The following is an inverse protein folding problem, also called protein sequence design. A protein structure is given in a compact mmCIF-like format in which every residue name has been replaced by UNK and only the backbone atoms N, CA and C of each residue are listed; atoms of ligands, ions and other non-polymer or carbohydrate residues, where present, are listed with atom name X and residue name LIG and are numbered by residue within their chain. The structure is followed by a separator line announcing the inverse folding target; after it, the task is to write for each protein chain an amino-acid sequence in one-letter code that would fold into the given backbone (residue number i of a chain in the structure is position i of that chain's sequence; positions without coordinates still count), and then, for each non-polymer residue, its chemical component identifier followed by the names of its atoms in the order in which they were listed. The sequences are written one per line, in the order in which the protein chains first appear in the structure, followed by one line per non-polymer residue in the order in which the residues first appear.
data_IF_115941303630
#
_entry.id   IF_115941303630
#
_cell.length_a   1.000
_cell.length_b   1.000
_cell.length_c   1.000
_cell.angle_alpha   90.00
_cell.angle_beta   90.00
_cell.angle_gamma   90.00
#
_symmetry.space_group_name_H-M   'P 1'
#
loop_
_entity.id
_entity.type
_entity.pdbx_description
1 polymer ?
#
# COMPACT_ATOMS: atom_id res chain seq x y z
N UNK A 1 -17.76 2.61 10.80
CA UNK A 1 -16.22 2.77 11.07
C UNK A 1 -15.60 1.41 10.98
N UNK A 2 -14.97 1.11 9.84
CA UNK A 2 -14.50 -0.28 9.25
C UNK A 2 -13.42 -0.62 10.33
N UNK A 3 -13.65 -1.80 11.34
CA UNK A 3 -12.96 -2.87 12.08
C UNK A 3 -12.30 -3.15 11.13
N UNK A 4 -11.12 -3.10 11.33
CA UNK A 4 -10.00 -4.60 10.28
C UNK A 4 -9.53 -4.99 11.38
N UNK A 5 -8.90 -5.94 10.35
CA UNK A 5 -8.52 -7.06 11.77
C UNK A 5 -6.99 -6.73 12.03
N UNK A 6 -7.09 -6.96 13.24
CA UNK A 6 -5.62 -6.39 14.70
C UNK A 6 -4.90 -6.15 13.32
N UNK A 7 -4.20 -6.97 13.07
CA UNK A 7 -2.48 -7.22 11.92
C UNK A 7 -2.50 -5.90 11.31
N UNK A 8 -4.28 -5.79 10.53
CA UNK A 8 -4.17 -4.88 9.25
C UNK A 8 -3.86 -3.37 10.46
N UNK A 9 -4.61 -3.13 11.92
CA UNK A 9 -4.43 -2.35 12.63
C UNK A 9 -3.59 -1.52 13.13
N UNK A 10 -2.55 -3.25 13.48
CA UNK A 10 -1.51 -2.63 13.85
C UNK A 10 -0.03 -2.11 12.99
N UNK A 11 -0.37 -2.78 11.58
CA UNK A 11 0.78 -2.46 10.89
C UNK A 11 0.35 -1.12 10.36
N UNK A 12 -1.25 -0.15 10.12
CA UNK A 12 -1.36 0.85 9.86
C UNK A 12 -1.06 1.64 10.75
N UNK A 13 -1.03 1.54 12.34
CA UNK A 13 -0.29 2.23 13.62
C UNK A 13 1.32 1.85 13.01
N UNK A 14 1.73 1.25 12.70
CA UNK A 14 3.60 1.30 12.61
C UNK A 14 3.59 2.69 11.61
N UNK A 15 2.97 2.19 10.48
CA UNK A 15 3.04 3.14 9.43
C UNK A 15 2.69 4.79 10.02
N UNK A 16 1.33 4.76 10.60
CA UNK A 16 1.12 6.13 10.78
C UNK A 16 1.83 6.67 11.80
N UNK A 17 2.35 6.07 12.40
CA UNK A 17 4.15 6.57 13.62
C UNK A 17 5.17 7.24 12.71
N UNK A 18 5.54 7.12 11.99
CA UNK A 18 6.31 7.86 10.80
C UNK A 18 5.76 9.21 10.85
N UNK A 19 6.78 10.14 10.04
CA UNK A 19 6.84 12.03 10.29
C UNK A 19 6.25 12.10 9.11
N UNK A 20 5.24 13.13 8.94
CA UNK A 20 4.61 13.58 7.62
C UNK A 20 3.42 12.56 6.81
N UNK A 21 3.05 11.25 7.40
CA UNK A 21 2.05 10.26 7.32
C UNK A 21 0.98 10.95 7.86
N UNK A 22 -0.36 11.08 6.74
CA UNK A 22 -1.26 12.18 8.00
C UNK A 22 -3.08 11.16 8.21
N UNK A 23 -2.74 10.22 7.55
CA UNK A 23 -3.43 9.16 6.86
C UNK A 23 -3.42 7.46 6.76
N UNK A 24 -4.16 6.61 7.36
CA UNK A 24 -3.87 5.50 5.85
C UNK A 24 -5.27 4.51 6.17
N UNK A 25 -5.19 4.20 4.87
CA UNK A 25 -7.25 3.78 4.21
C UNK A 25 -6.34 2.00 4.02
N UNK A 26 -7.08 1.43 4.31
CA UNK A 26 -6.91 -0.10 4.14
C UNK A 26 -8.07 -1.01 3.13
N UNK A 27 -7.37 -1.85 2.07
CA UNK A 27 -8.43 -2.17 1.16
C UNK A 27 -7.70 -4.09 0.94
N UNK A 28 -8.80 -5.02 0.92
CA UNK A 28 -8.36 -5.93 0.49
C UNK A 28 -9.51 -6.35 -1.42
N UNK A 29 -8.87 -6.79 -2.26
CA UNK A 29 -9.41 -7.46 -3.43
C UNK A 29 -8.94 -8.49 -3.88
N UNK A 30 -9.93 -9.13 -3.89
CA UNK A 30 -9.74 -10.62 -4.79
C UNK A 30 -9.54 -10.18 -6.04
N UNK A 31 -7.65 -10.60 -6.40
CA UNK A 31 -7.72 -10.73 -7.79
C UNK A 31 -8.09 -11.46 -9.13
N UNK A 32 -8.39 -12.51 -8.35
CA UNK A 32 -8.77 -13.80 -9.15
C UNK A 32 -9.82 -13.23 -10.55
N UNK A 33 -10.85 -12.50 -10.12
CA UNK A 33 -11.93 -12.22 -11.17
C UNK A 33 -11.49 -11.42 -12.15
N UNK A 34 -10.61 -9.97 -11.64
CA UNK A 34 -9.37 -9.18 -12.87
C UNK A 34 -8.76 -9.75 -13.63
N UNK A 35 -9.45 -9.68 -14.91
CA UNK A 35 -9.09 -9.69 -16.31
C UNK A 35 -8.41 -8.01 -16.78
N UNK A 36 -7.50 -8.51 -18.02
CA UNK A 36 -6.98 -7.39 -18.60
C UNK A 36 -8.04 -6.23 -19.20
N UNK A 37 -9.27 -6.75 -19.28
CA UNK A 37 -10.29 -6.00 -20.08
C UNK A 37 -10.90 -5.02 -18.80
N UNK A 38 -10.75 -4.99 -17.91
CA UNK A 38 -11.72 -4.33 -16.70
C UNK A 38 -10.72 -3.46 -15.81
N UNK A 39 -9.42 -3.26 -16.36
CA UNK A 39 -8.37 -2.87 -15.89
C UNK A 39 -8.91 -0.77 -16.71
N UNK A 40 -9.55 -0.97 -17.69
CA UNK A 40 -10.04 0.21 -18.12
C UNK A 40 -11.46 1.15 -17.44
N UNK A 41 -11.89 0.25 -16.39
CA UNK A 41 -12.73 0.89 -16.16
C UNK A 41 -12.55 1.60 -14.76
N UNK A 42 -13.12 2.49 -14.48
CA UNK A 42 -12.87 3.91 -13.20
C UNK A 42 -12.84 2.96 -12.22
N UNK A 43 -13.73 1.95 -11.79
CA UNK A 43 -14.15 1.40 -10.38
C UNK A 43 -12.00 0.36 -10.30
N UNK A 44 -11.96 0.21 -11.35
CA UNK A 44 -10.32 -0.67 -11.33
C UNK A 44 -8.88 0.54 -11.01
N UNK A 45 -9.37 2.02 -11.42
CA UNK A 45 -8.31 2.68 -11.44
C UNK A 45 -7.04 2.57 -9.96
N UNK A 46 -7.63 2.07 -8.85
CA UNK A 46 -6.69 1.99 -7.61
C UNK A 46 -5.89 1.15 -7.58
N UNK A 47 -5.90 0.36 -8.89
CA UNK A 47 -5.03 -0.75 -8.97
C UNK A 47 -3.73 -1.04 -9.46
N UNK A 48 -3.17 -1.90 -9.39
CA UNK A 48 -1.40 -2.01 -9.87
C UNK A 48 -2.01 -2.42 -10.97
N UNK A 49 -1.96 -1.19 -12.24
CA UNK A 49 -1.86 -1.66 -13.50
C UNK A 49 -1.10 -2.34 -14.43
N UNK A 50 0.17 -1.61 -14.15
CA UNK A 50 1.51 -2.23 -14.36
C UNK A 50 1.46 -3.65 -14.69
N UNK A 51 1.82 -4.36 -13.00
CA UNK A 51 1.40 -5.12 -12.44
C UNK A 51 0.81 -6.14 -13.19
N UNK A 52 -0.70 -6.13 -13.28
CA UNK A 52 -1.87 -7.00 -13.80
C UNK A 52 -1.25 -7.16 -15.57
N UNK A 53 -1.38 -6.53 -15.65
CA UNK A 53 -0.84 -6.12 -17.24
C UNK A 53 0.50 -7.07 -17.49
N UNK A 54 1.31 -7.19 -16.54
CA UNK A 54 2.11 -8.43 -17.19
C UNK A 54 2.12 -9.69 -16.49
N UNK A 55 1.12 -10.17 -15.79
CA UNK A 55 0.09 -11.22 -15.88
C UNK A 55 -0.70 -11.70 -16.47
N UNK A 56 -1.12 -10.48 -17.32
CA UNK A 56 -2.24 -11.37 -17.86
C UNK A 56 -3.60 -11.11 -17.28
N UNK A 57 -3.85 -10.12 -16.11
CA UNK A 57 -4.88 -9.83 -15.05
C UNK A 57 -4.67 -10.59 -13.81
N UNK A 58 -5.02 -10.46 -12.76
CA UNK A 58 -5.05 -11.20 -11.41
C UNK A 58 -4.85 -12.79 -11.23
N UNK A 59 -3.84 -13.28 -10.30
CA UNK A 59 -3.72 -14.56 -10.38
C UNK A 59 -4.94 -15.34 -9.71
N UNK A 60 -5.13 -16.70 -10.22
CA UNK A 60 -5.72 -17.88 -9.28
C UNK A 60 -5.26 -17.51 -7.50
N UNK A 61 -6.27 -17.43 -6.75
CA UNK A 61 -6.03 -17.40 -5.12
C UNK A 61 -5.15 -16.31 -4.57
N UNK A 62 -5.49 -15.54 -5.93
CA UNK A 62 -4.04 -14.54 -5.08
C UNK A 62 -4.98 -12.49 -4.74
N UNK A 63 -4.64 -12.51 -3.80
CA UNK A 63 -5.64 -11.43 -2.67
C UNK A 63 -4.32 -10.18 -3.14
N UNK A 64 -4.97 -8.85 -2.74
CA UNK A 64 -4.35 -7.74 -3.28
C UNK A 64 -4.08 -6.83 -1.56
N UNK A 65 -3.36 -6.91 -0.55
CA UNK A 65 -3.64 -5.67 0.47
C UNK A 65 -3.50 -4.87 0.03
N UNK A 66 -4.19 -3.89 -0.23
CA UNK A 66 -3.43 -2.65 -0.24
C UNK A 66 -3.54 -1.50 0.62
N UNK A 67 -2.33 -0.68 0.76
CA UNK A 67 -2.13 0.52 1.92
C UNK A 67 -2.41 1.40 1.34
N UNK A 68 -3.24 2.75 1.10
CA UNK A 68 -3.57 4.16 0.67
C UNK A 68 -2.71 4.97 1.73
N UNK A 69 -1.75 5.62 1.84
CA UNK A 69 -1.16 6.40 2.37
C UNK A 69 -0.69 7.75 2.22
N UNK A 70 -1.69 8.83 2.75
CA UNK A 70 -2.09 9.77 3.16
C UNK A 70 -0.88 10.88 3.51
N UNK A 71 -0.16 11.82 2.87
CA UNK A 71 1.32 12.71 3.94
C UNK A 71 0.69 14.42 4.09
N UNK A 72 0.93 14.79 4.45
CA UNK A 72 1.07 16.43 4.61
C UNK A 72 2.43 16.75 3.50
N UNK A 73 2.86 16.88 3.28
CA UNK A 73 3.32 17.20 1.49
C UNK A 73 4.81 18.02 2.36
N UNK A 74 5.01 18.09 3.92
CA UNK A 74 6.29 18.45 4.40
C UNK A 74 7.48 18.03 4.36
N UNK A 75 8.34 19.03 4.56
CA UNK A 75 9.75 18.57 4.29
C UNK A 75 10.28 16.88 5.46
N UNK A 76 9.65 16.72 6.18
CA UNK A 76 9.64 15.65 7.03
C UNK A 76 9.12 14.55 6.32
N UNK A 77 7.89 14.55 5.48
CA UNK A 77 7.03 13.29 4.80
C UNK A 77 7.97 13.33 3.58
N UNK A 78 8.95 13.60 2.96
CA UNK A 78 9.64 13.42 2.06
C UNK A 78 10.82 12.22 2.76
N UNK A 79 11.31 12.32 4.07
CA UNK A 79 12.42 11.18 4.50
C UNK A 79 11.74 10.01 4.71
N UNK A 80 10.19 10.20 5.11
CA UNK A 80 9.16 9.05 5.39
C UNK A 80 9.30 8.05 3.82
N UNK A 81 8.96 9.03 2.53
CA UNK A 81 8.84 8.82 1.21
C UNK A 81 10.14 7.56 1.40
N UNK A 82 10.98 8.91 1.61
CA UNK A 82 12.43 7.89 1.07
C UNK A 82 12.36 6.76 1.67
N UNK A 83 12.38 6.69 3.31
CA UNK A 83 12.69 5.66 3.73
C UNK A 83 11.94 4.29 3.10
N UNK A 84 10.14 4.67 3.46
CA UNK A 84 9.41 3.45 2.88
C UNK A 84 9.65 2.60 1.14
N UNK A 85 10.09 3.82 0.48
CA UNK A 85 10.47 3.44 -0.73
C UNK A 85 12.10 2.45 -1.08
N UNK A 86 13.11 2.92 0.10
CA UNK A 86 14.02 1.95 -0.08
C UNK A 86 13.50 0.68 1.06
N UNK A 87 12.56 0.65 1.83
CA UNK A 87 12.37 -0.47 2.69
C UNK A 87 11.44 -1.54 1.71
N UNK A 88 10.27 -0.53 0.99
CA UNK A 88 9.45 -1.90 0.60
C UNK A 88 10.24 -2.52 -1.08
N UNK A 89 11.11 -1.49 -1.46
CA UNK A 89 12.47 -2.14 -2.48
C UNK A 89 13.49 -3.26 -1.87
N UNK A 90 13.36 -3.58 -0.36
CA UNK A 90 14.47 -3.93 0.28
C UNK A 90 13.73 -5.61 0.13
N UNK A 91 12.47 -5.69 0.65
CA UNK A 91 11.38 -6.24 1.08
C UNK A 91 11.46 -7.12 -0.13
N UNK A 92 11.12 -6.53 -1.18
CA UNK A 92 11.23 -7.40 -2.70
C UNK A 92 11.98 -7.83 -3.27
N UNK A 93 13.31 -7.45 -2.80
CA UNK A 93 14.69 -7.95 -3.15
C UNK A 93 14.66 -9.02 -2.79
N UNK A 94 14.14 -9.30 -1.29
CA UNK A 94 14.12 -10.42 -0.59
C UNK A 94 12.84 -11.43 -0.99
N UNK A 95 12.20 -11.07 -1.90
CA UNK A 95 11.18 -12.11 -2.62
C UNK A 95 9.39 -11.75 -2.27
N UNK A 96 9.40 -10.70 -1.16
CA UNK A 96 8.07 -10.60 -0.94
C UNK A 96 7.51 -9.37 -2.11
N UNK A 97 6.13 -9.89 -2.56
CA UNK A 97 5.43 -9.64 -3.76
C UNK A 97 4.92 -7.92 -3.13
N UNK A 98 5.51 -7.03 -3.19
CA UNK A 98 5.48 -5.76 -2.69
C UNK A 98 5.66 -4.73 -3.77
N UNK A 99 4.90 -3.70 -3.66
CA UNK A 99 5.76 -2.43 -3.82
C UNK A 99 5.03 -1.01 -3.73
N UNK A 100 5.51 -0.24 -3.96
CA UNK A 100 5.22 1.44 -3.44
C UNK A 100 5.18 2.05 -4.96
N UNK A 101 4.11 2.69 -5.12
CA UNK A 101 4.00 3.64 -6.23
C UNK A 101 2.57 4.84 -5.59
N UNK A 102 2.83 5.59 -6.15
CA UNK A 102 2.18 7.32 -6.60
C UNK A 102 0.75 6.96 -6.95
N UNK A 103 -0.52 7.32 -6.37
CA UNK A 103 -1.61 7.29 -7.07
C UNK A 103 -2.45 9.14 -6.87
N UNK A 104 -2.94 9.70 -7.67
CA UNK A 104 -3.47 10.61 -8.03
C UNK A 104 -4.43 10.70 -8.66
N UNK A 105 -5.81 11.66 -8.07
CA UNK A 105 -6.62 11.79 -9.43
C UNK A 105 -6.39 12.26 -10.26
N UNK A 106 -7.14 12.44 -11.71
CA UNK A 106 -7.15 12.98 -12.82
C UNK A 106 -6.91 14.76 -12.49
N UNK A 107 -6.20 15.49 -13.32
CA UNK A 107 -5.64 17.28 -13.27
C UNK A 107 -7.18 17.91 -13.52
N UNK A 108 -7.70 17.31 -14.24
CA UNK A 108 -9.16 17.75 -14.49
C UNK A 108 -10.68 17.54 -14.24
N UNK A 109 -11.27 18.46 -13.40
CA UNK A 109 -12.47 17.60 -12.42
C UNK A 109 -13.43 18.99 -13.24
N UNK A 110 -14.96 18.70 -13.33
CA UNK A 110 -15.62 20.06 -13.43
C UNK A 110 -15.76 21.06 -12.38
N UNK A 111 -14.99 20.73 -11.40
CA UNK A 111 -14.65 21.59 -10.37
C UNK A 111 -13.13 22.34 -10.32
N UNK A 112 -12.82 22.15 -11.03
CA UNK A 112 -11.37 22.56 -11.63
C UNK A 112 -10.30 21.80 -11.44
N UNK A 113 -9.01 22.33 -11.88
CA UNK A 113 -7.76 21.75 -11.54
C UNK A 113 -7.35 21.05 -10.13
N UNK A 114 -6.70 20.55 -9.79
CA UNK A 114 -6.72 19.28 -8.69
C UNK A 114 -5.05 19.38 -8.46
N UNK A 115 -4.13 19.97 -9.44
CA UNK A 115 -2.55 19.25 -8.71
C UNK A 115 -2.49 19.91 -7.47
N UNK A 116 -1.84 18.53 -7.05
CA UNK A 116 -0.49 18.73 -6.01
C UNK A 116 -1.61 18.71 -4.83
N UNK A 117 -2.94 18.11 -4.78
CA UNK A 117 -3.93 18.08 -3.70
C UNK A 117 -4.61 17.01 -3.17
N UNK A 118 -4.29 15.90 -4.46
CA UNK A 118 -5.04 14.40 -3.84
C UNK A 118 -3.46 13.72 -4.41
N UNK A 119 -2.02 13.83 -3.99
CA UNK A 119 -1.10 12.47 -4.29
C UNK A 119 -1.17 11.75 -3.07
N UNK A 120 -1.51 10.46 -3.01
CA UNK A 120 -1.23 9.64 -2.34
C UNK A 120 -0.23 8.52 -2.49
N UNK A 121 0.01 7.27 -2.02
CA UNK A 121 0.85 6.55 -2.72
C UNK A 121 0.30 4.83 -2.00
N UNK A 122 -0.27 4.55 -2.80
CA UNK A 122 0.04 2.70 -2.86
C UNK A 122 0.75 1.94 -2.22
N UNK A 123 1.01 1.22 -1.37
CA UNK A 123 1.85 -0.06 -0.58
C UNK A 123 0.82 -1.25 -1.19
N UNK A 124 1.58 -1.64 -2.37
CA UNK A 124 0.42 -3.06 -2.87
C UNK A 124 1.06 -4.33 -2.27
N UNK A 125 0.59 -5.17 -1.62
CA UNK A 125 0.91 -6.43 -1.23
C UNK A 125 0.26 -7.55 -1.89
N UNK A 126 0.55 -8.54 -2.46
CA UNK A 126 0.19 -9.64 -3.18
C UNK A 126 0.48 -10.95 -2.78
N UNK A 127 -0.84 -11.60 -2.03
CA UNK A 127 -0.88 -12.66 -1.57
C UNK A 127 -0.75 -13.82 -2.38
N UNK A 128 -0.41 -14.98 -2.46
CA UNK A 128 -0.89 -16.08 -3.23
C UNK A 128 -1.36 -17.17 -1.99
N UNK A 129 -2.38 -18.14 -2.72
CA UNK A 129 -3.07 -18.77 -2.03
C UNK A 129 -4.31 -18.70 -1.21
N UNK A 130 -4.65 -17.61 -0.98
CA UNK A 130 -5.82 -17.35 -0.66
C UNK A 130 -7.13 -17.71 -0.72
N UNK A 131 -7.48 -19.03 -0.45
CA UNK A 131 -8.43 -19.69 -0.80
C UNK A 131 -9.42 -19.60 0.13
N UNK A 132 -9.49 -20.33 1.16
CA UNK A 132 -10.92 -19.84 2.57
C UNK A 132 -10.52 -18.99 3.62
N UNK A 133 -9.59 -18.84 3.77
CA UNK A 133 -9.35 -17.95 5.20
C UNK A 133 -7.85 -16.64 4.57
N UNK A 134 -8.38 -15.43 5.01
CA UNK A 134 -7.34 -14.24 5.06
C UNK A 134 -6.13 -14.51 6.00
N UNK A 135 -5.83 -15.66 6.80
CA UNK A 135 -5.35 -15.98 7.73
C UNK A 135 -3.90 -15.33 7.12
N UNK A 136 -3.08 -16.41 5.89
CA UNK A 136 -2.31 -16.27 5.11
C UNK A 136 -1.66 -14.90 4.74
N UNK A 137 -2.51 -13.81 3.81
CA UNK A 137 -2.46 -12.70 4.23
C UNK A 137 -2.22 -11.77 5.28
N UNK A 138 -2.51 -11.79 6.59
CA UNK A 138 -2.57 -11.36 7.67
C UNK A 138 -1.30 -12.03 8.04
N UNK A 139 -0.63 -12.76 7.87
CA UNK A 139 0.53 -13.64 8.54
C UNK A 139 1.28 -12.76 7.72
N UNK A 140 1.01 -12.39 6.81
CA UNK A 140 2.02 -12.02 5.54
C UNK A 140 2.18 -10.22 5.94
N UNK A 141 1.10 -9.84 6.06
CA UNK A 141 1.39 -8.31 6.84
C UNK A 141 2.33 -8.14 8.63
N UNK A 142 1.51 -8.97 9.24
CA UNK A 142 2.30 -9.18 10.50
C UNK A 142 3.87 -9.13 10.74
N UNK A 143 4.86 -10.17 9.81
CA UNK A 143 6.07 -10.41 9.05
C UNK A 143 6.04 -8.78 8.68
N UNK A 144 5.40 -8.59 7.60
CA UNK A 144 6.04 -6.99 6.94
C UNK A 144 6.06 -5.74 8.02
N UNK A 145 5.05 -5.87 9.32
CA UNK A 145 4.85 -5.10 9.99
C UNK A 145 6.34 -5.12 11.25
N UNK A 146 6.76 -6.36 11.70
CA UNK A 146 7.65 -7.01 12.22
C UNK A 146 9.42 -6.21 11.34
N UNK A 147 9.34 -6.02 10.39
CA UNK A 147 10.50 -5.80 9.22
C UNK A 147 10.09 -4.27 9.32
N UNK A 148 9.38 -3.69 8.99
CA UNK A 148 8.97 -2.05 9.11
C UNK A 148 9.68 -2.03 10.70
N UNK A 149 8.85 -2.51 11.74
CA UNK A 149 9.41 -1.91 13.06
C UNK A 149 11.24 -2.05 13.51
N UNK A 150 11.92 -3.33 12.95
CA UNK A 150 12.98 -3.03 13.21
C UNK A 150 13.76 -2.96 12.14
N UNK A 151 13.76 -2.22 10.76
CA UNK A 151 14.15 -0.82 10.04
C UNK A 151 13.93 0.18 10.73
N UNK A 152 12.54 0.38 11.32
CA UNK A 152 12.73 1.83 12.17
C UNK A 152 13.74 2.43 13.14
N UNK A 153 13.78 0.98 14.04
CA UNK A 153 14.97 0.59 15.05
C UNK A 153 16.01 0.89 14.53
N UNK A 154 16.76 -0.44 13.66
CA UNK A 154 17.86 -0.56 13.05
C UNK A 154 18.25 1.04 12.38
N UNK A 155 17.93 1.60 11.62
CA UNK A 155 17.97 3.38 10.80
C UNK A 155 17.57 4.39 11.59
N UNK A 156 17.09 4.58 13.24
CA UNK A 156 16.79 5.15 14.09
C UNK A 156 15.90 5.91 13.31
N UNK A 157 14.98 5.45 12.63
CA UNK A 157 13.99 6.50 11.58
C UNK A 157 12.90 7.39 12.49
N UNK A 158 12.93 8.58 12.60
CA UNK A 158 12.43 9.23 13.51
C UNK A 158 10.62 9.37 13.69
N UNK A 159 10.07 9.02 14.32
CA UNK A 159 8.52 9.07 14.19
C UNK A 159 7.77 10.10 14.99
N UNK A 160 6.94 10.48 15.13
CA UNK A 160 5.83 11.40 15.60
C UNK A 160 6.50 11.28 16.98
N UNK A 161 6.16 12.59 17.15
CA UNK A 161 6.05 12.68 18.56
C UNK A 161 4.94 11.81 19.64
N UNK A 162 5.22 11.16 20.65
CA UNK A 162 3.70 10.56 21.47
C UNK A 162 3.00 11.38 21.58
#
# INVERSE_FOLDING_TARGET
MSHYPTDIEEFQNALLGLKGITGIESGVENLEPIDTEMLGYSACAHLPHAALLRTGGGLEQEVLIQFEIAFDYSPESLQSVEFLAWWVRDCARSGTKVQLRPFALPPETPLGRQLGTTLKWHMDLFIDGVEESLEPALEEVRRLRHSLETAIRLYDIPLKDQ
#
